data_IF_902456811102
#
_entry.id   IF_902456811102
#
_cell.length_a   1.000
_cell.length_b   1.000
_cell.length_c   1.000
_cell.angle_alpha   90.00
_cell.angle_beta   90.00
_cell.angle_gamma   90.00
#
_symmetry.space_group_name_H-M   'P 1'
#
loop_
_entity.id
_entity.type
_entity.pdbx_description
1 polymer ?
#
# COMPACT_ATOMS: atom_id res chain seq x y z
N UNK A 1 -6.66 -51.86 -34.07
CA UNK A 1 -5.56 -50.51 -33.63
C UNK A 1 -6.48 -49.43 -34.08
N UNK A 2 -7.50 -49.23 -34.40
CA UNK A 2 -7.77 -47.58 -35.01
C UNK A 2 -8.20 -46.51 -33.90
N UNK A 3 -8.30 -47.14 -32.41
CA UNK A 3 -9.20 -46.57 -31.58
C UNK A 3 -8.35 -45.19 -30.57
N UNK A 4 -6.57 -45.91 -30.57
CA UNK A 4 -5.97 -45.60 -29.91
C UNK A 4 -5.49 -43.98 -30.26
N UNK A 5 -5.45 -43.87 -31.99
CA UNK A 5 -4.46 -42.59 -32.10
C UNK A 5 -5.91 -41.60 -31.89
N UNK A 6 -6.90 -41.99 -32.29
CA UNK A 6 -8.26 -40.75 -31.71
C UNK A 6 -8.39 -40.41 -30.41
N UNK A 7 -7.95 -40.64 -29.57
CA UNK A 7 -8.06 -40.36 -28.18
C UNK A 7 -6.52 -39.41 -27.92
N UNK A 8 -5.55 -39.73 -28.49
CA UNK A 8 -4.39 -38.96 -28.10
C UNK A 8 -4.34 -37.66 -28.69
N UNK A 9 -5.01 -38.02 -30.35
CA UNK A 9 -5.40 -36.17 -30.85
C UNK A 9 -6.73 -35.30 -30.19
N UNK A 10 -7.60 -36.28 -29.71
CA UNK A 10 -8.58 -35.19 -28.91
C UNK A 10 -7.54 -34.33 -27.04
N UNK A 11 -6.76 -35.85 -26.64
CA UNK A 11 -6.61 -35.06 -25.29
C UNK A 11 -5.01 -34.34 -26.02
N UNK A 12 -4.88 -34.10 -26.92
CA UNK A 12 -3.45 -32.62 -27.37
C UNK A 12 -4.72 -31.76 -27.37
N UNK A 13 -5.39 -31.57 -28.19
CA UNK A 13 -6.59 -30.45 -28.57
C UNK A 13 -6.91 -30.17 -27.45
N UNK A 14 -7.50 -30.87 -26.68
CA UNK A 14 -8.11 -30.53 -25.26
C UNK A 14 -7.03 -29.54 -24.28
N UNK A 15 -5.80 -30.07 -24.45
CA UNK A 15 -4.23 -29.60 -23.82
C UNK A 15 -3.69 -28.11 -24.51
N UNK A 16 -4.50 -27.71 -25.85
CA UNK A 16 -4.10 -26.65 -26.23
C UNK A 16 -4.57 -25.62 -26.10
N UNK A 17 -6.09 -26.35 -26.02
CA UNK A 17 -6.79 -25.27 -25.59
C UNK A 17 -7.18 -24.52 -24.61
N UNK A 18 -6.78 -25.05 -23.64
CA UNK A 18 -6.51 -25.28 -21.75
C UNK A 18 -5.45 -24.08 -21.50
N UNK A 19 -4.17 -24.70 -21.95
CA UNK A 19 -3.10 -24.08 -22.45
C UNK A 19 -3.17 -22.41 -23.10
N UNK A 20 -4.06 -22.36 -23.91
CA UNK A 20 -4.43 -21.14 -24.73
C UNK A 20 -4.87 -20.09 -23.94
N UNK A 21 -6.19 -20.79 -22.79
CA UNK A 21 -7.09 -19.90 -22.25
C UNK A 21 -5.90 -19.59 -21.00
N UNK A 22 -5.61 -20.69 -20.46
CA UNK A 22 -4.38 -19.90 -19.17
C UNK A 22 -3.63 -19.37 -19.56
N UNK A 23 -3.07 -18.90 -20.92
CA UNK A 23 -1.72 -17.69 -21.53
C UNK A 23 -2.59 -16.86 -21.69
N UNK A 24 -3.79 -16.52 -21.97
CA UNK A 24 -4.75 -15.33 -22.25
C UNK A 24 -5.44 -14.62 -20.94
N UNK A 25 -5.59 -15.59 -19.99
CA UNK A 25 -5.52 -15.16 -18.64
C UNK A 25 -4.21 -14.59 -17.80
N UNK A 26 -3.35 -15.10 -17.53
CA UNK A 26 -2.22 -14.47 -17.14
C UNK A 26 -1.95 -13.20 -17.92
N UNK A 27 -1.81 -12.83 -19.12
CA UNK A 27 -1.80 -11.83 -19.85
C UNK A 27 -2.69 -10.54 -19.68
N UNK A 28 -3.72 -10.99 -19.50
CA UNK A 28 -4.99 -9.69 -19.24
C UNK A 28 -4.77 -9.21 -17.32
N UNK A 29 -4.14 -10.16 -16.65
CA UNK A 29 -3.70 -10.05 -15.41
C UNK A 29 -2.40 -9.15 -15.54
N UNK A 30 -1.22 -9.11 -16.21
CA UNK A 30 -0.32 -8.78 -16.31
C UNK A 30 -0.45 -7.25 -16.45
N UNK A 31 -1.68 -7.04 -17.63
CA UNK A 31 -1.91 -5.88 -18.62
C UNK A 31 -3.07 -4.61 -17.40
N UNK A 32 -3.79 -5.35 -16.56
CA UNK A 32 -3.84 -4.70 -15.27
C UNK A 32 -2.66 -4.24 -14.44
N UNK A 33 -2.31 -3.33 -14.74
CA UNK A 33 -1.12 -2.30 -14.14
C UNK A 33 -1.66 -1.72 -12.81
N UNK A 34 -0.67 -1.45 -11.68
CA UNK A 34 -1.00 -1.00 -10.34
C UNK A 34 -1.00 0.19 -9.95
N UNK A 35 -1.53 0.85 -11.43
CA UNK A 35 -1.49 2.41 -11.73
C UNK A 35 -2.84 2.77 -11.98
N UNK A 36 -3.51 3.32 -10.58
CA UNK A 36 -3.87 4.20 -10.55
C UNK A 36 -5.98 4.15 -10.08
N UNK A 37 -6.32 2.76 -9.69
CA UNK A 37 -7.31 2.67 -8.59
C UNK A 37 -6.74 1.48 -7.44
N UNK A 38 -6.36 2.85 -6.54
CA UNK A 38 -6.11 1.88 -4.93
C UNK A 38 -7.12 1.98 -4.57
N UNK A 39 -7.74 0.16 -4.11
CA UNK A 39 -8.69 -0.12 -3.64
C UNK A 39 -8.95 0.98 -1.83
N UNK A 40 -7.69 1.09 -1.62
CA UNK A 40 -7.87 2.75 -0.64
C UNK A 40 -8.32 3.89 -1.21
N UNK A 41 -8.17 4.93 -0.06
CA UNK A 41 -8.22 6.31 -0.61
C UNK A 41 -6.91 6.87 -0.73
N UNK A 42 -6.62 7.77 -1.76
CA UNK A 42 -5.32 8.11 -1.97
C UNK A 42 -4.65 8.81 -0.67
N UNK A 43 -3.45 8.52 -0.52
CA UNK A 43 -2.51 9.23 0.71
C UNK A 43 -2.77 10.59 0.53
N UNK A 44 -3.03 10.69 1.77
CA UNK A 44 -3.73 12.32 2.19
C UNK A 44 -2.56 13.55 1.84
N UNK A 45 -2.61 14.61 2.16
CA UNK A 45 -1.58 15.72 1.99
C UNK A 45 -0.97 15.42 2.67
N UNK A 46 0.59 16.18 2.42
CA UNK A 46 1.98 15.87 3.29
C UNK A 46 1.20 15.98 4.43
N UNK A 47 1.10 17.43 5.03
CA UNK A 47 0.80 17.87 6.18
C UNK A 47 -0.18 16.56 7.10
N UNK A 48 -1.13 16.26 6.61
CA UNK A 48 -1.77 15.16 6.94
C UNK A 48 -1.26 14.19 7.03
N UNK A 49 -0.30 13.05 6.74
CA UNK A 49 0.68 12.15 6.47
C UNK A 49 1.34 12.51 8.24
N UNK A 50 2.09 13.79 7.84
CA UNK A 50 3.03 14.35 9.05
C UNK A 50 1.73 13.95 10.37
N UNK A 51 0.80 14.85 10.64
CA UNK A 51 -0.15 14.74 11.37
C UNK A 51 -0.04 13.22 12.33
N UNK A 52 -1.05 12.55 11.02
CA UNK A 52 -1.04 11.03 11.46
C UNK A 52 0.45 10.99 12.07
N UNK A 53 1.40 11.06 11.32
CA UNK A 53 3.24 10.35 12.14
C UNK A 53 3.27 11.12 13.51
N UNK A 54 3.13 12.26 13.65
CA UNK A 54 3.26 12.76 14.93
C UNK A 54 2.45 12.18 15.99
N UNK A 55 1.16 11.82 15.72
CA UNK A 55 0.30 11.34 16.26
C UNK A 55 0.93 9.73 17.01
N UNK A 56 1.48 9.14 16.44
CA UNK A 56 1.93 7.52 16.37
C UNK A 56 3.38 7.04 16.76
N UNK A 57 3.92 8.33 16.62
CA UNK A 57 5.24 8.59 16.70
C UNK A 57 5.84 9.79 17.57
N UNK A 58 5.57 9.97 18.48
CA UNK A 58 5.69 11.41 19.11
C UNK A 58 7.02 12.02 18.87
N UNK A 59 7.55 13.13 18.77
CA UNK A 59 9.09 13.97 18.71
C UNK A 59 9.35 13.32 20.64
N UNK A 60 10.68 12.99 20.63
CA UNK A 60 11.34 12.53 21.88
C UNK A 60 10.93 13.93 22.83
N UNK A 61 10.75 13.50 24.30
CA UNK A 61 10.87 15.00 25.15
C UNK A 61 12.44 15.00 25.55
N UNK A 62 12.89 16.16 25.44
CA UNK A 62 14.53 16.61 25.91
C UNK A 62 15.06 16.03 27.28
N UNK A 63 14.15 15.62 28.37
CA UNK A 63 14.38 15.04 29.76
C UNK A 63 14.12 13.42 29.56
N UNK A 64 13.82 13.25 29.07
CA UNK A 64 13.33 11.47 28.71
C UNK A 64 14.98 10.62 28.02
N UNK A 65 15.02 11.12 26.89
CA UNK A 65 16.24 9.95 26.20
C UNK A 65 16.87 10.73 25.09
N UNK A 66 18.24 10.24 24.24
CA UNK A 66 19.19 10.71 23.47
C UNK A 66 18.23 11.67 22.49
N UNK A 67 18.48 12.58 21.56
CA UNK A 67 18.12 13.21 20.77
C UNK A 67 17.78 12.43 19.95
N UNK A 68 17.15 12.12 18.70
CA UNK A 68 16.36 11.57 17.71
C UNK A 68 17.38 11.97 16.45
N UNK A 69 17.72 12.84 16.81
CA UNK A 69 18.46 13.86 15.25
C UNK A 69 18.72 12.80 13.64
N UNK A 70 18.88 11.90 13.83
CA UNK A 70 19.03 11.18 13.04
C UNK A 70 18.21 9.96 12.01
N UNK A 71 16.78 10.35 12.76
CA UNK A 71 15.90 8.70 12.67
C UNK A 71 15.08 9.38 11.77
N UNK A 72 14.80 11.04 11.98
CA UNK A 72 13.90 11.42 10.91
C UNK A 72 14.38 12.04 9.47
N UNK A 73 13.17 11.92 8.66
CA UNK A 73 13.80 12.66 7.26
C UNK A 73 14.38 13.88 7.73
N UNK A 74 14.92 14.51 7.30
CA UNK A 74 15.79 16.00 7.53
C UNK A 74 14.74 17.04 7.52
N UNK A 75 13.33 16.94 7.14
CA UNK A 75 12.89 18.45 7.10
C UNK A 75 11.50 18.36 8.21
N UNK A 76 11.94 16.90 8.78
CA UNK A 76 10.84 16.56 10.12
C UNK A 76 11.69 16.25 11.04
N UNK A 77 12.75 16.63 11.94
CA UNK A 77 13.97 17.04 12.93
C UNK A 77 13.45 17.55 13.89
N UNK A 78 12.16 18.63 13.48
CA UNK A 78 11.69 19.63 14.39
C UNK A 78 10.24 19.25 14.88
N UNK A 79 10.30 19.58 16.06
CA UNK A 79 8.75 19.21 16.47
C UNK A 79 7.97 20.27 15.66
N UNK A 80 6.81 20.53 15.44
CA UNK A 80 5.44 21.41 14.58
C UNK A 80 5.23 22.75 16.11
N UNK A 81 5.38 23.47 15.38
CA UNK A 81 5.13 25.26 16.23
C UNK A 81 4.08 24.45 17.23
N UNK A 82 3.63 24.64 18.65
CA UNK A 82 2.61 24.32 19.63
C UNK A 82 1.38 24.54 19.35
N UNK A 83 1.10 26.00 18.53
CA UNK A 83 -0.32 25.81 18.26
C UNK A 83 -1.20 24.76 17.42
N UNK A 84 -0.25 24.16 16.35
CA UNK A 84 -0.64 23.26 15.47
C UNK A 84 -0.57 21.66 15.87
N UNK A 85 0.49 21.75 17.14
CA UNK A 85 0.63 20.78 17.52
C UNK A 85 -0.67 20.55 19.08
N UNK A 86 -1.28 21.55 19.13
CA UNK A 86 -2.51 21.46 20.10
C UNK A 86 -3.96 21.45 19.12
N UNK A 87 -3.48 21.01 17.75
CA UNK A 87 -4.54 20.99 17.40
C UNK A 87 -4.41 19.50 16.53
N UNK A 88 -3.68 18.49 16.34
CA UNK A 88 -2.81 17.86 16.01
C UNK A 88 -4.29 16.50 16.43
N UNK A 89 -4.38 16.27 17.84
CA UNK A 89 -5.03 15.21 18.40
C UNK A 89 -6.35 15.63 17.98
N UNK A 90 -6.93 16.52 18.22
CA UNK A 90 -8.55 16.71 17.41
C UNK A 90 -8.56 16.68 16.09
N UNK A 91 -7.56 17.39 15.52
CA UNK A 91 -7.82 16.82 13.75
C UNK A 91 -7.45 15.67 13.50
N UNK A 92 -6.83 14.65 13.69
CA UNK A 92 -6.17 13.46 13.65
C UNK A 92 -6.99 12.19 14.12
N UNK A 93 -7.74 12.32 15.03
CA UNK A 93 -8.39 11.87 16.27
C UNK A 93 -9.81 12.22 16.24
N UNK A 94 -10.86 12.48 15.15
CA UNK A 94 -11.88 13.42 15.62
C UNK A 94 -12.84 12.22 16.68
N UNK A 95 -13.14 11.04 17.02
CA UNK A 95 -13.36 10.44 17.62
C UNK A 95 -13.45 10.20 18.92
N UNK A 96 -11.46 10.42 19.75
CA UNK A 96 -11.30 10.77 20.70
C UNK A 96 -12.18 11.69 21.72
N UNK A 97 -13.27 12.25 21.45
CA UNK A 97 -14.18 12.92 22.13
C UNK A 97 -13.49 14.26 22.37
N UNK A 98 -14.29 15.28 22.37
CA UNK A 98 -13.56 16.47 22.25
C UNK A 98 -14.17 17.15 24.12
#
# INVERSE_FOLDING_TARGET
MHGILKTCADRRTLVMRGAGIAVCLTLTVAATGCRGRSLFPPAGTINQQQANAIVHDPYPLDDIGPSDLGARPPSYQQPVPEPVRNRLIPDAMPWLGR
#
